data_IF_434068524154
#
_entry.id   IF_434068524154
#
_cell.length_a   1.000
_cell.length_b   1.000
_cell.length_c   1.000
_cell.angle_alpha   90.00
_cell.angle_beta   90.00
_cell.angle_gamma   90.00
#
_symmetry.space_group_name_H-M   'P 1'
#
loop_
_entity.id
_entity.type
_entity.pdbx_description
1 polymer ?
#
# COMPACT_ATOMS: atom_id res chain seq x y z
N UNK A 1 -20.65 -2.23 2.54
CA UNK A 1 -20.06 -0.26 1.93
C UNK A 1 -20.18 -0.22 0.12
N UNK A 2 -21.22 0.21 -0.09
CA UNK A 2 -21.56 0.84 -1.20
C UNK A 2 -20.78 2.41 -1.72
N UNK A 3 -19.76 2.69 -2.27
CA UNK A 3 -19.38 3.52 -3.00
C UNK A 3 -19.62 4.31 -4.44
N UNK A 4 -20.44 4.96 -4.53
CA UNK A 4 -21.05 5.21 -5.74
C UNK A 4 -19.64 5.98 -6.61
N UNK A 5 -19.55 5.69 -7.50
CA UNK A 5 -18.22 6.40 -8.14
C UNK A 5 -18.76 6.92 -9.65
N UNK A 6 -18.61 7.96 -9.89
CA UNK A 6 -19.27 8.56 -11.18
C UNK A 6 -19.09 7.96 -12.50
N UNK A 7 -19.40 7.79 -13.38
CA UNK A 7 -19.15 8.02 -15.13
C UNK A 7 -18.49 8.16 -15.43
N UNK A 8 -17.44 7.79 -15.80
CA UNK A 8 -16.10 8.30 -16.86
C UNK A 8 -15.03 8.76 -15.41
N UNK A 9 -15.57 8.63 -14.44
CA UNK A 9 -14.66 8.78 -12.85
C UNK A 9 -13.17 8.02 -12.65
N UNK A 10 -12.62 7.95 -11.92
CA UNK A 10 -10.97 7.04 -11.59
C UNK A 10 -11.11 5.73 -11.42
N UNK A 11 -10.72 4.90 -11.89
CA UNK A 11 -10.33 3.79 -11.13
C UNK A 11 -9.52 3.22 -9.99
N UNK A 12 -10.87 2.73 -8.77
CA UNK A 12 -10.28 2.52 -7.48
C UNK A 12 -10.07 1.28 -7.72
N UNK A 13 -8.62 1.01 -7.61
CA UNK A 13 -7.65 -0.29 -7.46
C UNK A 13 -7.85 -1.07 -6.13
N UNK A 14 -7.90 -0.15 -4.98
CA UNK A 14 -8.40 -1.26 -3.73
C UNK A 14 -8.75 -0.16 -2.68
N UNK A 15 -9.34 -1.03 -1.84
CA UNK A 15 -9.98 -0.58 -1.11
C UNK A 15 -9.83 -1.37 0.36
N UNK A 16 -9.01 -0.57 1.44
CA UNK A 16 -8.76 -1.35 2.79
C UNK A 16 -9.29 -0.30 3.64
N UNK A 17 -9.74 -1.26 4.71
CA UNK A 17 -9.99 -0.53 6.28
C UNK A 17 -8.48 0.26 6.91
N UNK A 18 -8.88 1.46 6.99
CA UNK A 18 -7.72 2.31 7.96
C UNK A 18 -7.36 2.02 8.89
N UNK A 19 -5.96 1.49 9.06
CA UNK A 19 -5.31 1.03 10.39
C UNK A 19 -4.63 1.99 11.16
N UNK A 20 -4.56 3.11 10.74
CA UNK A 20 -3.57 4.21 11.20
C UNK A 20 -2.26 4.02 11.10
N UNK A 21 -1.60 3.51 10.42
CA UNK A 21 -0.16 2.61 9.99
C UNK A 21 -0.34 2.60 9.03
N UNK A 22 1.40 2.63 8.46
CA UNK A 22 1.60 2.15 6.69
C UNK A 22 1.13 0.80 6.32
N UNK A 23 0.53 0.86 5.11
CA UNK A 23 -0.16 0.03 4.43
C UNK A 23 -0.33 -0.33 2.63
N UNK A 24 0.26 -1.40 2.35
CA UNK A 24 0.70 -1.50 1.34
C UNK A 24 -1.10 -1.54 0.32
N UNK A 25 -1.20 -0.79 -0.50
CA UNK A 25 -2.59 -0.59 -1.07
C UNK A 25 -2.29 -1.12 -2.36
N UNK A 26 -0.99 -1.08 -3.25
CA UNK A 26 -1.19 -2.30 -4.34
C UNK A 26 0.30 -2.15 -5.07
N UNK A 27 0.16 -2.89 -6.29
CA UNK A 27 1.66 -2.65 -7.07
C UNK A 27 1.29 -1.99 -8.43
N UNK A 28 2.11 -1.61 -9.31
CA UNK A 28 2.43 -1.20 -11.30
C UNK A 28 2.32 -2.72 -11.83
N UNK A 29 2.27 -3.92 -11.14
CA UNK A 29 2.51 -4.93 -11.43
C UNK A 29 1.36 -5.35 -12.50
N UNK A 30 1.67 -5.45 -13.90
CA UNK A 30 0.40 -5.59 -14.40
C UNK A 30 -0.93 -6.72 -14.49
N UNK A 31 -0.86 -7.83 -13.42
CA UNK A 31 -1.26 -9.22 -13.86
C UNK A 31 -1.69 -9.16 -12.49
N UNK A 32 -1.97 -9.13 -11.56
CA UNK A 32 -2.42 -9.35 -10.09
C UNK A 32 -2.85 -8.09 -8.84
N UNK A 33 -2.31 -7.08 -9.56
CA UNK A 33 -2.81 -5.31 -8.72
C UNK A 33 -1.67 -6.12 -7.01
N UNK A 34 -0.37 -7.13 -7.07
CA UNK A 34 0.10 -7.14 -6.05
C UNK A 34 -0.19 -8.61 -5.67
N UNK A 35 -1.80 -9.50 -6.16
CA UNK A 35 -2.29 -10.66 -4.83
C UNK A 35 -1.15 -11.70 -5.88
N UNK A 36 -0.58 -11.80 -6.63
CA UNK A 36 0.63 -13.36 -7.31
C UNK A 36 2.12 -12.34 -6.72
N UNK A 37 2.09 -11.07 -6.64
CA UNK A 37 3.55 -10.63 -6.85
C UNK A 37 4.00 -9.99 -5.74
N UNK A 38 2.84 -9.84 -4.93
CA UNK A 38 3.55 -10.01 -3.20
C UNK A 38 3.25 -10.83 -2.32
N UNK A 39 4.01 -11.49 -1.10
CA UNK A 39 3.69 -12.14 -0.02
C UNK A 39 4.53 -11.92 1.27
N UNK A 40 3.27 -12.24 2.68
CA UNK A 40 3.82 -12.29 3.87
C UNK A 40 4.31 -10.69 4.26
N UNK A 41 3.47 -9.65 3.76
CA UNK A 41 3.56 -8.60 4.39
C UNK A 41 3.07 -8.33 5.36
N UNK A 42 4.17 -8.17 6.24
CA UNK A 42 3.92 -7.72 7.81
C UNK A 42 4.34 -5.94 8.57
N UNK A 43 3.26 -5.87 9.02
CA UNK A 43 3.75 -4.57 10.00
C UNK A 43 4.44 -5.03 10.92
N UNK A 44 5.29 -4.77 11.42
CA UNK A 44 6.33 -4.95 12.83
C UNK A 44 5.87 -3.44 13.81
N UNK A 45 4.92 -3.49 14.88
CA UNK A 45 4.34 -2.71 15.58
C UNK A 45 5.36 -1.81 16.61
N UNK A 46 6.61 -2.81 17.07
CA UNK A 46 7.69 -2.89 17.52
C UNK A 46 8.81 -1.63 17.01
N UNK A 47 8.87 -1.85 15.98
CA UNK A 47 10.36 -1.19 15.39
C UNK A 47 9.45 -0.29 14.21
N UNK A 48 8.24 -0.30 14.47
CA UNK A 48 7.87 1.02 12.86
C UNK A 48 8.19 0.66 11.95
N UNK A 49 7.97 -1.26 11.31
CA UNK A 49 8.34 -1.88 9.99
C UNK A 49 7.62 -2.39 8.94
N UNK A 50 7.71 -2.38 7.92
CA UNK A 50 6.94 -3.29 7.31
C UNK A 50 7.83 -3.75 6.32
N UNK A 51 7.57 -5.46 6.56
CA UNK A 51 8.20 -5.91 6.32
C UNK A 51 8.02 -7.39 5.06
N UNK A 52 8.07 -7.57 3.62
CA UNK A 52 7.62 -8.81 3.04
C UNK A 52 8.39 -9.45 1.56
N UNK A 53 8.13 -9.98 0.72
CA UNK A 53 8.32 -10.19 -0.49
C UNK A 53 7.54 -9.71 -1.63
N UNK A 54 8.68 -9.20 -2.45
CA UNK A 54 7.99 -9.16 -3.79
C UNK A 54 8.75 -10.15 -5.24
N UNK A 55 7.77 -10.34 -5.88
CA UNK A 55 8.22 -11.10 -7.32
C UNK A 55 7.86 -10.28 -8.06
N UNK A 56 8.77 -9.47 -9.44
CA UNK A 56 8.91 -8.75 -10.10
C UNK A 56 7.66 -9.38 -11.12
N UNK A 57 7.23 -8.29 -12.51
CA UNK A 57 5.69 -9.37 -13.06
C UNK A 57 6.82 -10.11 -14.24
N UNK A 58 7.22 -10.89 -13.96
CA UNK A 58 7.36 -12.41 -14.90
C UNK A 58 8.92 -11.67 -15.64
N UNK A 59 10.01 -11.03 -14.74
CA UNK A 59 11.16 -10.07 -15.36
C UNK A 59 11.17 -8.88 -15.18
N UNK A 60 10.00 -8.05 -15.53
CA UNK A 60 9.90 -6.70 -15.44
C UNK A 60 10.02 -5.83 -13.95
N UNK A 61 10.53 -5.10 -14.09
CA UNK A 61 10.33 -3.82 -13.06
C UNK A 61 8.81 -3.72 -12.71
N UNK A 62 8.65 -3.20 -11.11
CA UNK A 62 7.17 -3.22 -10.63
C UNK A 62 7.49 -2.42 -10.03
N UNK A 63 5.92 -1.60 -9.01
CA UNK A 63 6.56 -0.26 -7.94
C UNK A 63 5.44 -1.29 -6.90
N UNK A 64 5.71 -0.65 -5.79
CA UNK A 64 5.12 -1.18 -4.94
C UNK A 64 4.70 0.25 -4.13
N UNK A 65 3.01 0.55 -3.99
CA UNK A 65 2.73 1.52 -3.46
C UNK A 65 2.02 1.22 -2.16
N UNK A 66 2.39 2.58 -0.96
CA UNK A 66 2.06 2.10 0.11
C UNK A 66 1.37 3.31 0.32
N UNK A 67 -0.14 3.61 1.03
CA UNK A 67 -0.21 4.33 1.89
C UNK A 67 0.02 4.33 3.29
N UNK A 68 0.89 5.67 3.58
CA UNK A 68 1.34 6.44 4.71
C UNK A 68 0.54 7.74 5.41
N UNK A 69 0.26 7.24 6.95
CA UNK A 69 -0.22 7.98 7.71
C UNK A 69 0.54 9.62 8.02
N UNK A 70 -0.28 10.32 7.48
CA UNK A 70 0.08 12.20 8.04
C UNK A 70 1.09 11.84 9.22
N UNK A 71 1.10 11.18 10.35
CA UNK A 71 1.78 11.22 12.07
C UNK A 71 2.75 10.36 11.50
N UNK A 72 2.88 9.31 10.34
CA UNK A 72 4.47 8.84 10.00
C UNK A 72 5.39 9.09 8.99
N UNK A 73 6.40 8.99 9.49
CA UNK A 73 7.46 9.13 8.00
C UNK A 73 8.31 7.75 7.48
N UNK A 74 8.12 7.87 6.15
CA UNK A 74 9.11 6.75 5.61
C UNK A 74 10.90 7.10 5.79
N UNK A 75 11.78 6.32 6.78
CA UNK A 75 13.04 7.05 6.95
C UNK A 75 14.03 6.16 5.84
N UNK A 76 13.70 4.87 5.52
CA UNK A 76 14.54 4.29 4.79
C UNK A 76 13.80 3.38 4.17
N UNK A 77 14.26 2.93 3.05
CA UNK A 77 13.33 1.66 2.10
C UNK A 77 14.68 0.69 2.03
N UNK A 78 14.34 -0.31 1.75
CA UNK A 78 14.85 -1.62 1.01
C UNK A 78 14.68 -2.69 0.11
N UNK A 79 15.13 -2.97 -0.52
CA UNK A 79 14.42 -3.99 -1.88
C UNK A 79 15.96 -4.55 -2.07
N UNK A 80 15.55 -6.34 -1.99
CA UNK A 80 16.85 -7.20 -1.94
C UNK A 80 17.87 -6.77 -1.21
N UNK A 81 17.63 -6.15 -0.20
CA UNK A 81 18.99 -5.54 1.16
C UNK A 81 20.24 -4.55 0.24
N UNK A 82 19.45 -3.52 -0.79
CA UNK A 82 19.72 -2.65 -1.59
C UNK A 82 18.94 -1.12 -0.81
N UNK A 83 19.48 -0.01 -0.27
CA UNK A 83 18.57 1.11 0.17
C UNK A 83 18.43 1.75 -1.22
N UNK A 84 17.28 2.30 -0.98
CA UNK A 84 16.63 3.30 -1.82
C UNK A 84 16.00 4.55 -0.93
N UNK A 85 16.19 5.84 -1.76
CA UNK A 85 15.45 6.91 -0.97
C UNK A 85 14.18 6.56 -1.22
N UNK A 86 12.85 7.13 0.02
CA UNK A 86 12.02 6.90 0.10
C UNK A 86 11.42 7.86 -1.06
N UNK A 87 10.52 7.62 -2.06
CA UNK A 87 9.90 8.17 -2.93
C UNK A 87 8.63 8.73 -2.57
N UNK A 88 7.96 9.43 -2.10
CA UNK A 88 6.61 10.18 -1.89
C UNK A 88 6.06 10.65 -3.02
N UNK A 89 5.21 10.36 -3.82
CA UNK A 89 4.69 10.78 -5.07
C UNK A 89 3.68 11.53 -4.88
N UNK A 90 2.83 11.72 -3.80
CA UNK A 90 1.81 12.50 -3.24
C UNK A 90 1.82 12.77 -1.87
N UNK A 91 1.58 13.48 -1.11
CA UNK A 91 0.75 13.08 -0.13
C UNK A 91 0.22 12.29 0.87
N UNK A 92 0.99 11.41 1.09
CA UNK A 92 0.37 9.86 2.13
C UNK A 92 0.19 8.78 0.67
N UNK A 93 1.26 8.89 0.11
CA UNK A 93 1.51 7.96 -0.88
C UNK A 93 3.15 7.89 -1.34
N UNK A 94 3.41 6.59 -0.76
CA UNK A 94 4.99 6.16 -0.86
C UNK A 94 4.79 5.25 -1.96
N UNK A 95 6.12 5.62 -3.28
CA UNK A 95 6.22 4.72 -4.07
C UNK A 95 7.63 3.89 -3.73
N UNK A 96 7.84 2.68 -3.72
CA UNK A 96 9.06 1.78 -3.68
C UNK A 96 9.46 1.12 -4.96
N UNK A 97 10.07 1.55 -5.86
CA UNK A 97 10.92 0.89 -6.74
C UNK A 97 11.61 -0.85 -6.97
N UNK A 98 10.69 -1.39 -7.72
CA UNK A 98 11.11 -2.81 -7.48
C UNK A 98 11.53 -3.14 -9.08
N UNK A 99 12.89 -3.22 -8.79
CA UNK A 99 14.04 -3.45 -10.37
C UNK A 99 13.68 -4.81 -11.21
N UNK A 100 13.82 -4.84 -11.85
CA UNK A 100 13.98 -6.43 -13.41
C UNK A 100 14.05 -7.42 -12.00
N UNK A 101 13.10 -8.32 -11.93
CA UNK A 101 13.36 -9.40 -10.63
C UNK A 101 12.78 -10.97 -11.57
N UNK A 102 13.70 -11.01 -11.71
CA UNK A 102 13.42 -12.64 -12.71
C UNK A 102 13.51 -13.98 -11.55
N UNK A 103 12.26 -14.60 -11.60
CA UNK A 103 12.83 -15.98 -10.64
C UNK A 103 12.30 -15.83 -9.27
N UNK A 104 12.51 -15.64 -8.13
CA UNK A 104 12.14 -15.95 -7.03
C UNK A 104 11.85 -14.51 -6.42
N UNK A 105 10.85 -14.80 -5.44
CA UNK A 105 10.66 -13.61 -4.55
C UNK A 105 11.48 -12.53 -4.02
N UNK A 106 11.94 -11.22 -3.64
CA UNK A 106 13.12 -11.07 -2.98
C UNK A 106 12.27 -9.95 -2.54
N UNK A 107 13.23 -9.75 -1.28
CA UNK A 107 12.68 -9.41 0.39
C UNK A 107 12.87 -7.44 -0.10
N UNK A 108 11.87 -6.93 0.82
CA UNK A 108 11.94 -5.52 1.06
C UNK A 108 11.57 -5.86 2.36
N UNK A 109 12.14 -4.22 2.73
CA UNK A 109 11.97 -3.79 4.34
C UNK A 109 11.60 -2.15 4.02
N UNK A 110 10.25 -1.74 4.94
CA UNK A 110 10.26 -0.29 4.84
C UNK A 110 10.48 0.13 6.49
N UNK A 111 11.36 1.25 6.63
CA UNK A 111 11.16 1.76 8.58
C UNK A 111 10.73 3.05 8.22
N UNK A 112 9.50 3.20 9.61
CA UNK A 112 9.12 4.23 9.24
C UNK A 112 9.07 5.02 11.03
N UNK A 113 9.57 6.44 11.02
CA UNK A 113 9.28 7.41 11.86
C UNK A 113 7.83 7.85 12.66
N UNK A 114 7.56 7.93 14.02
CA UNK A 114 6.29 8.60 13.95
C UNK A 114 5.24 7.62 14.60
N UNK A 115 3.89 8.30 14.95
CA UNK A 115 2.96 7.48 15.69
C UNK A 115 1.76 6.90 14.88
N UNK A 116 1.55 5.56 15.47
CA UNK A 116 0.31 4.94 14.41
C UNK A 116 -0.59 6.01 15.46
N UNK A 117 -1.49 6.54 14.10
CA UNK A 117 -2.99 6.99 14.52
C UNK A 117 -3.95 5.86 14.66
N UNK A 118 -4.65 6.63 15.98
CA UNK A 118 -6.52 5.66 16.15
C UNK A 118 -7.59 6.15 14.86
N UNK A 119 -7.63 4.72 14.64
CA UNK A 119 -8.86 4.82 13.31
C UNK A 119 -10.01 5.78 14.20
N UNK A 120 -10.28 6.59 13.84
CA UNK A 120 -11.50 7.76 14.15
C UNK A 120 -12.88 6.68 14.22
N UNK A 121 -13.23 6.18 14.86
CA UNK A 121 -14.54 5.38 14.40
C UNK A 121 -15.73 6.72 14.06
N UNK A 122 -16.10 6.20 12.75
CA UNK A 122 -16.68 7.11 11.94
C UNK A 122 -18.18 6.49 12.33
N UNK A 123 -19.16 6.98 12.79
CA UNK A 123 -20.61 7.08 13.32
C UNK A 123 -21.03 6.42 11.46
N UNK A 124 -21.55 5.54 11.59
CA UNK A 124 -22.69 5.32 10.27
C UNK A 124 -23.29 6.15 9.98
N UNK A 125 -23.32 6.91 8.76
CA UNK A 125 -24.31 7.44 7.84
C UNK A 125 -25.78 6.86 7.72
N UNK A 126 -27.14 7.21 8.68
CA UNK A 126 -27.99 7.22 8.54
C UNK A 126 -28.04 7.86 7.20
N UNK A 127 -28.44 7.57 5.54
CA UNK A 127 -28.92 7.90 4.99
C UNK A 127 -30.38 7.34 4.50
N UNK A 128 -31.76 7.85 4.00
CA UNK A 128 -32.31 7.35 3.31
C UNK A 128 -32.35 6.10 2.33
N UNK A 129 -32.60 4.77 2.21
CA UNK A 129 -32.80 3.75 1.45
C UNK A 129 -33.67 3.81 0.54
N UNK A 130 -33.29 4.87 -0.61
CA UNK A 130 -34.54 4.88 -1.64
C UNK A 130 -35.01 3.32 -2.30
N UNK A 131 -35.95 3.56 -1.80
CA UNK A 131 -36.69 2.47 -2.59
C UNK A 131 -37.08 2.51 -4.05
N UNK A 132 -36.46 2.17 -5.15
CA UNK A 132 -36.93 2.33 -6.78
C UNK A 132 -38.09 1.79 -6.62
N UNK A 133 -39.49 1.63 -6.56
CA UNK A 133 -40.46 1.10 -7.65
C UNK A 133 -40.57 1.03 -8.91
#
# INVERSE_FOLDING_TARGET
MTIDVPEKSCHVYSLRAYLGRPQLIGTTGHFSQGVLEVKGVKWNGRNAHITGKVKGNGGDPTQLVFHVPNSMQCVDVYVNYVKQEPKMVQPGVLMVDVGAVGGEAVPFELRFSGKVEQPKSRKPVSGPVGRVE
#
